data_IF_717099022607
#
_entry.id   IF_717099022607
#
_cell.length_a   1.000
_cell.length_b   1.000
_cell.length_c   1.000
_cell.angle_alpha   90.00
_cell.angle_beta   90.00
_cell.angle_gamma   90.00
#
_symmetry.space_group_name_H-M   'P 1'
#
loop_
_entity.id
_entity.type
_entity.pdbx_description
1 polymer ?
#
# COMPACT_ATOMS: atom_id res chain seq x y z
N UNK A 1 -12.20 5.32 -5.93
CA UNK A 1 -10.45 4.78 -5.83
C UNK A 1 -10.59 3.43 -6.86
N UNK A 2 -9.53 3.74 -7.34
CA UNK A 2 -9.44 2.22 -8.34
C UNK A 2 -8.00 1.70 -7.87
N UNK A 3 -7.54 0.88 -7.98
CA UNK A 3 -6.12 -0.31 -7.96
C UNK A 3 -5.57 -0.86 -8.65
N UNK A 4 -4.61 -1.46 -9.02
CA UNK A 4 -3.56 -2.12 -10.21
C UNK A 4 -3.23 -3.29 -9.41
N UNK A 5 -3.36 -4.37 -10.06
CA UNK A 5 -2.53 -5.82 -9.31
C UNK A 5 -2.53 -6.87 -10.54
N UNK A 6 -1.19 -7.29 -10.60
CA UNK A 6 -1.21 -8.50 -11.10
C UNK A 6 -1.84 -9.45 -11.62
N UNK A 7 -3.01 -10.04 -10.83
CA UNK A 7 -4.10 -11.12 -10.09
C UNK A 7 -5.83 -10.52 -10.97
N UNK A 8 -5.69 -9.67 -10.03
CA UNK A 8 -7.34 -9.05 -10.65
C UNK A 8 -7.77 -7.92 -11.51
N UNK A 9 -5.97 -7.57 -12.07
CA UNK A 9 -6.17 -6.73 -12.40
C UNK A 9 -6.12 -5.18 -12.20
N UNK A 10 -7.58 -4.61 -13.07
CA UNK A 10 -8.32 -2.96 -12.08
C UNK A 10 -9.09 -3.60 -11.80
N UNK A 11 -9.46 -2.77 -10.18
CA UNK A 11 -10.66 -3.07 -9.43
C UNK A 11 -10.51 -1.50 -8.93
N UNK A 12 -11.99 -1.29 -8.88
CA UNK A 12 -12.03 0.14 -8.50
C UNK A 12 -13.46 0.00 -7.46
N UNK A 13 -13.43 0.53 -6.14
CA UNK A 13 -14.05 0.81 -5.31
C UNK A 13 -14.53 1.73 -4.60
N UNK A 14 -15.44 2.11 -3.85
CA UNK A 14 -15.97 3.35 -3.36
C UNK A 14 -14.37 3.41 -1.68
N UNK A 15 -14.20 4.39 -1.55
CA UNK A 15 -12.86 4.22 -0.32
C UNK A 15 -14.44 4.70 1.06
N UNK A 16 -14.07 4.10 1.95
CA UNK A 16 -15.11 4.23 2.90
C UNK A 16 -14.30 5.26 4.53
N UNK A 17 -13.01 5.37 4.37
CA UNK A 17 -12.51 5.63 5.79
C UNK A 17 -11.12 5.81 4.90
N UNK A 18 -10.46 6.75 5.59
CA UNK A 18 -9.00 6.95 5.54
C UNK A 18 -8.50 7.44 7.43
N UNK A 19 -7.90 6.38 7.97
CA UNK A 19 -7.25 6.47 9.23
C UNK A 19 -5.54 6.10 9.27
N UNK A 20 -4.88 6.55 10.13
CA UNK A 20 -3.51 6.07 10.39
C UNK A 20 -2.42 5.99 9.13
N UNK A 21 -2.69 6.93 7.87
CA UNK A 21 -2.30 6.14 6.83
C UNK A 21 -2.16 5.24 6.01
N UNK A 22 -3.75 4.65 6.02
CA UNK A 22 -4.29 3.46 5.28
C UNK A 22 -5.42 4.24 4.95
N UNK A 23 -6.13 3.63 3.93
CA UNK A 23 -7.12 3.99 3.32
C UNK A 23 -8.22 2.87 2.88
N UNK A 24 -9.30 2.62 3.41
CA UNK A 24 -10.32 1.41 3.10
C UNK A 24 -10.97 1.54 2.26
N UNK A 25 -10.87 0.37 1.46
CA UNK A 25 -11.94 0.53 0.42
C UNK A 25 -12.40 -0.98 -0.35
N UNK A 26 -13.87 -0.79 -0.87
CA UNK A 26 -14.00 -1.87 -1.51
C UNK A 26 -13.38 -2.28 -2.86
N UNK A 27 -12.77 -2.04 -3.33
CA UNK A 27 -11.82 -2.56 -4.68
C UNK A 27 -11.35 -3.42 -4.61
N UNK A 28 -12.20 -4.76 -4.96
CA UNK A 28 -11.64 -5.58 -4.79
C UNK A 28 -10.12 -6.36 -4.88
N UNK A 29 -9.44 -7.11 -3.96
CA UNK A 29 -7.65 -7.63 -4.17
C UNK A 29 -7.61 -9.46 -3.89
N UNK A 30 -6.78 -9.57 -4.37
CA UNK A 30 -6.46 -11.43 -4.18
C UNK A 30 -4.92 -10.97 -3.93
N UNK A 31 -4.76 -12.42 -3.13
CA UNK A 31 -3.22 -12.42 -3.00
C UNK A 31 -2.29 -12.83 -4.20
N UNK A 32 -1.22 -11.63 -4.53
CA UNK A 32 -0.16 -11.27 -5.31
C UNK A 32 -0.66 -10.17 -6.27
N UNK A 33 -1.66 -9.16 -5.51
CA UNK A 33 -1.95 -8.03 -6.28
C UNK A 33 -0.93 -7.47 -5.12
N UNK A 34 -0.55 -7.64 -3.83
CA UNK A 34 0.43 -6.60 -3.32
C UNK A 34 1.28 -5.68 -3.67
N UNK A 35 1.41 -4.75 -3.07
CA UNK A 35 2.57 -3.66 -3.98
C UNK A 35 2.10 -2.88 -5.16
N UNK A 36 1.06 -3.34 -5.68
CA UNK A 36 -0.28 -2.61 -6.86
C UNK A 36 -0.24 -1.20 -6.75
N UNK A 37 0.18 -0.33 -7.41
CA UNK A 37 -0.40 1.22 -7.68
C UNK A 37 -1.86 1.43 -7.42
N UNK A 38 -2.10 2.54 -6.77
CA UNK A 38 -3.56 3.04 -6.14
C UNK A 38 -3.76 4.15 -6.68
N UNK A 39 -4.76 4.56 -7.41
CA UNK A 39 -5.32 5.80 -8.01
C UNK A 39 -6.80 6.40 -7.49
N UNK A 40 -6.65 7.65 -7.07
CA UNK A 40 -7.66 8.34 -6.25
C UNK A 40 -7.39 10.12 -7.29
N UNK A 41 -8.98 10.16 -7.71
CA UNK A 41 -9.04 11.44 -8.51
C UNK A 41 -8.16 11.54 -9.13
N UNK A 42 -7.46 10.52 -10.06
CA UNK A 42 -6.84 10.90 -11.30
C UNK A 42 -5.06 11.12 -10.71
N UNK A 43 -5.16 11.31 -9.44
CA UNK A 43 -3.63 11.00 -8.76
C UNK A 43 -3.38 9.67 -8.34
N UNK A 44 -2.25 9.53 -8.20
CA UNK A 44 -1.05 8.27 -7.56
C UNK A 44 -1.98 8.87 -6.14
N UNK A 45 -2.26 7.52 -5.24
CA UNK A 45 -2.48 7.73 -4.03
C UNK A 45 -2.45 6.78 -2.70
N UNK A 46 -1.47 5.97 -3.21
CA UNK A 46 -0.94 4.76 -2.53
C UNK A 46 -0.57 2.76 -3.14
N UNK A 47 -0.52 2.28 -2.14
CA UNK A 47 -0.40 1.01 -3.04
C UNK A 47 -1.12 -0.35 -2.01
N UNK A 48 -1.28 -1.11 -2.58
CA UNK A 48 -2.13 -2.31 -2.34
C UNK A 48 -1.23 -2.84 -1.13
N UNK A 49 -1.63 -2.41 0.68
CA UNK A 49 -0.88 -3.90 1.54
C UNK A 49 -1.49 -4.60 2.19
N UNK A 50 -3.19 -4.96 1.52
CA UNK A 50 -3.86 -5.84 2.50
C UNK A 50 -3.29 -7.28 2.75
N UNK A 51 -3.08 -7.22 3.76
CA UNK A 51 -2.59 -8.71 4.42
C UNK A 51 -3.77 -10.31 4.41
N UNK A 52 -3.77 -11.25 3.78
CA UNK A 52 -4.42 -12.00 3.83
C UNK A 52 -6.03 -12.03 3.23
N UNK A 53 -6.37 -11.71 2.28
CA UNK A 53 -7.71 -11.15 1.43
C UNK A 53 -8.47 -12.63 0.97
N UNK A 54 -8.42 -13.83 1.85
CA UNK A 54 -8.56 -15.03 1.87
C UNK A 54 -9.87 -15.05 2.30
N UNK A 55 -10.68 -14.07 3.20
CA UNK A 55 -12.43 -13.47 3.44
C UNK A 55 -11.91 -12.44 2.30
N UNK A 56 -13.27 -12.87 1.61
CA UNK A 56 -13.88 -11.41 0.93
C UNK A 56 -14.78 -10.27 1.65
N UNK A 57 -14.99 -9.88 2.25
CA UNK A 57 -15.57 -9.07 3.12
C UNK A 57 -14.18 -7.87 3.29
N UNK A 58 -14.84 -7.24 2.64
CA UNK A 58 -14.16 -5.91 2.89
C UNK A 58 -15.15 -5.11 3.97
N UNK A 59 -14.36 -3.43 4.04
CA UNK A 59 -13.35 -2.57 3.20
C UNK A 59 -11.99 -3.44 3.33
N UNK A 60 -11.26 -3.31 2.23
CA UNK A 60 -9.39 -3.65 2.14
C UNK A 60 -8.56 -2.69 2.17
N UNK A 61 -7.74 -2.71 2.48
CA UNK A 61 -6.90 -2.17 3.07
C UNK A 61 -5.54 -1.55 1.90
N UNK A 62 -5.23 -0.28 2.31
CA UNK A 62 -4.29 0.47 1.15
C UNK A 62 -3.28 1.46 2.31
N UNK A 63 -2.27 1.30 1.56
CA UNK A 63 -1.42 2.17 2.32
C UNK A 63 -1.40 3.45 1.40
N UNK A 64 -1.54 4.70 1.61
CA UNK A 64 -1.65 5.71 1.44
C UNK A 64 -0.10 6.01 1.53
N UNK A 65 0.38 7.29 0.29
CA UNK A 65 0.94 7.57 -0.41
C UNK A 65 1.36 9.22 0.76
N UNK A 66 0.79 9.52 1.38
CA UNK A 66 0.81 10.80 2.09
C UNK A 66 1.91 10.04 3.15
N UNK A 67 1.66 8.63 3.71
CA UNK A 67 2.37 8.38 5.19
C UNK A 67 4.09 7.83 4.32
N UNK A 68 3.64 7.42 3.14
CA UNK A 68 4.96 6.94 3.11
C UNK A 68 6.16 8.26 2.47
N UNK A 69 5.71 9.16 2.09
CA UNK A 69 6.35 10.45 1.33
C UNK A 69 6.91 11.27 2.81
N UNK A 70 6.00 11.22 3.93
CA UNK A 70 5.80 12.01 5.01
C UNK A 70 7.67 11.03 5.82
N UNK A 71 7.66 9.91 5.62
CA UNK A 71 8.66 9.02 6.38
C UNK A 71 9.79 9.11 5.36
N UNK A 72 9.92 9.00 4.17
CA UNK A 72 10.95 9.50 3.45
C UNK A 72 11.29 10.88 3.57
N UNK A 73 10.64 11.71 3.90
CA UNK A 73 11.16 13.43 3.84
C UNK A 73 11.46 13.64 5.24
N UNK A 74 11.25 12.48 6.32
CA UNK A 74 12.25 12.53 7.49
C UNK A 74 13.54 11.85 7.67
N UNK A 75 13.98 10.51 6.74
CA UNK A 75 14.96 10.16 6.63
C UNK A 75 16.17 11.04 6.15
N UNK A 76 15.09 12.51 5.32
CA UNK A 76 16.40 12.99 4.67
C UNK A 76 17.13 12.64 2.63
N UNK A 77 17.44 13.70 1.93
CA UNK A 77 17.47 13.38 0.86
C UNK A 77 18.73 12.34 0.19
N UNK A 78 19.26 11.79 1.39
CA UNK A 78 20.17 10.48 0.77
C UNK A 78 19.61 8.98 0.86
N UNK A 79 18.01 9.48 1.91
CA UNK A 79 18.10 8.21 1.90
C UNK A 79 17.28 7.27 0.53
N UNK A 80 18.06 6.18 0.42
CA UNK A 80 17.69 5.28 -0.71
C UNK A 80 16.79 4.41 -0.21
N UNK A 81 15.16 3.94 -0.75
CA UNK A 81 14.36 3.36 -0.21
C UNK A 81 14.79 1.84 -0.13
N UNK A 82 15.44 1.04 0.58
CA UNK A 82 15.19 -0.25 1.14
C UNK A 82 14.49 -1.36 0.14
N UNK A 83 13.39 -1.04 -0.39
CA UNK A 83 12.10 -1.96 -0.82
C UNK A 83 11.76 -2.78 0.25
N UNK A 84 10.91 -3.66 -0.62
CA UNK A 84 10.72 -5.14 0.77
C UNK A 84 11.55 -6.10 0.75
N UNK A 85 12.93 -5.05 1.12
CA UNK A 85 14.25 -6.40 1.32
C UNK A 85 13.96 -6.93 2.22
N UNK A 86 13.43 -8.71 2.95
CA UNK A 86 13.37 -9.11 4.12
C UNK A 86 14.74 -8.82 4.80
N UNK A 87 14.19 -8.55 6.07
CA UNK A 87 15.47 -8.77 6.92
C UNK A 87 15.78 -9.99 7.50
N UNK A 88 16.89 -9.86 7.30
CA UNK A 88 16.95 -11.75 7.46
C UNK A 88 17.96 -11.35 9.46
N UNK A 89 17.57 -11.87 9.35
CA UNK A 89 17.96 -12.74 11.56
C UNK A 89 19.02 -11.91 11.06
N UNK A 90 19.76 -11.09 11.79
CA UNK A 90 21.23 -10.58 11.71
C UNK A 90 21.29 -9.22 11.13
N UNK A 91 20.21 -8.58 10.37
CA UNK A 91 20.56 -7.28 10.01
C UNK A 91 19.89 -6.34 11.04
N UNK A 92 20.43 -6.09 12.64
CA UNK A 92 19.94 -5.22 13.64
C UNK A 92 20.37 -4.03 12.91
N UNK A 93 18.99 -2.98 13.04
CA UNK A 93 19.08 -1.87 13.04
C UNK A 93 20.34 -1.10 12.97
N UNK A 94 20.97 -0.38 11.96
CA UNK A 94 21.80 0.31 12.23
C UNK A 94 21.74 1.60 12.79
N UNK A 95 22.77 1.76 13.39
CA UNK A 95 23.12 2.79 14.62
C UNK A 95 23.42 4.28 13.79
#
# INVERSE_FOLDING_TARGET
MCKYGQVTQRTCGVVTEFTDNVMYSWAGIFPGDSGGGVVLKGGFAGVNSAINPSHANGPFQFTNIAGILADLNKQGPQTVGIGFQPLRDGDSAMS
#
